data_IF_656134404936
#
_entry.id   IF_656134404936
#
_cell.length_a   1.000
_cell.length_b   1.000
_cell.length_c   1.000
_cell.angle_alpha   90.00
_cell.angle_beta   90.00
_cell.angle_gamma   90.00
#
_symmetry.space_group_name_H-M   'P 1'
#
loop_
_entity.id
_entity.type
_entity.pdbx_description
1 polymer ?
#
# COMPACT_ATOMS: atom_id res chain seq x y z
N UNK A 1 -15.92 -11.35 28.08
CA UNK A 1 -15.03 -10.72 28.66
C UNK A 1 -14.49 -9.61 27.37
N UNK A 2 -14.78 -8.15 27.08
CA UNK A 2 -14.34 -7.42 26.84
C UNK A 2 -13.15 -7.03 27.61
N UNK A 3 -11.36 -6.93 26.86
CA UNK A 3 -10.71 -6.73 27.56
C UNK A 3 -10.39 -5.54 28.22
N UNK A 4 -10.84 -5.20 29.09
CA UNK A 4 -11.49 -3.47 30.10
C UNK A 4 -9.85 -3.75 30.90
N UNK A 5 -8.87 -2.51 29.91
CA UNK A 5 -7.65 -2.92 30.33
C UNK A 5 -6.54 -3.38 30.23
N UNK A 6 -6.45 -3.48 28.97
CA UNK A 6 -5.41 -4.27 28.26
C UNK A 6 -4.90 -2.84 27.42
N UNK A 7 -3.85 -2.66 28.09
CA UNK A 7 -2.77 -1.34 27.30
C UNK A 7 -1.59 -1.61 26.74
N UNK A 8 -1.59 -1.65 25.40
CA UNK A 8 -0.80 -2.35 24.16
C UNK A 8 0.32 -0.53 24.41
N UNK A 9 1.37 -0.93 24.60
CA UNK A 9 2.63 0.08 24.46
C UNK A 9 3.59 -0.25 23.40
N UNK A 10 3.50 0.41 22.53
CA UNK A 10 4.74 0.30 21.25
C UNK A 10 6.08 0.78 21.47
N UNK A 11 7.33 -0.11 21.70
CA UNK A 11 8.27 0.78 21.65
C UNK A 11 9.05 0.75 20.27
N UNK A 12 8.43 1.65 19.51
CA UNK A 12 9.02 1.46 18.06
C UNK A 12 8.94 3.30 18.18
N UNK A 13 9.85 4.06 17.57
CA UNK A 13 10.36 5.31 17.53
C UNK A 13 8.80 6.45 16.95
N UNK A 14 8.06 7.17 17.52
CA UNK A 14 7.01 8.13 17.02
C UNK A 14 6.15 7.93 15.89
N UNK A 15 6.27 6.68 15.64
CA UNK A 15 5.42 5.97 14.60
C UNK A 15 3.86 5.82 15.23
N UNK A 16 2.82 6.52 14.63
CA UNK A 16 1.42 5.81 15.14
C UNK A 16 1.02 4.50 14.54
N UNK A 17 1.14 3.55 15.54
CA UNK A 17 0.31 2.04 15.50
C UNK A 17 -1.37 2.44 15.87
N UNK A 18 -2.20 1.76 15.44
CA UNK A 18 -3.25 1.61 16.19
C UNK A 18 -2.96 0.65 16.65
N UNK A 19 -3.86 1.10 17.97
CA UNK A 19 -3.53 0.18 19.50
C UNK A 19 -5.14 -0.40 19.31
N UNK A 20 -5.81 -0.22 18.29
CA UNK A 20 -7.37 -0.82 18.63
C UNK A 20 -6.79 -1.87 18.60
N UNK A 21 -7.63 -3.01 19.48
CA UNK A 21 -8.01 -4.79 19.08
C UNK A 21 -8.88 -4.99 18.38
N UNK A 22 -8.63 -5.25 16.83
CA UNK A 22 -9.94 -5.37 16.20
C UNK A 22 -10.32 -6.76 16.51
N UNK A 23 -11.01 -7.15 17.68
CA UNK A 23 -11.53 -8.46 18.30
C UNK A 23 -12.21 -8.17 19.37
N UNK A 24 -12.69 -9.69 19.75
CA UNK A 24 -12.72 -10.02 21.07
C UNK A 24 -12.19 -11.63 21.54
N UNK A 25 -10.65 -11.09 22.51
CA UNK A 25 -10.28 -12.48 22.45
C UNK A 25 -10.88 -13.40 23.36
N UNK A 26 -10.80 -14.95 22.96
CA UNK A 26 -11.67 -16.10 23.60
C UNK A 26 -10.46 -15.89 25.15
N UNK A 27 -11.46 -16.39 25.93
CA UNK A 27 -10.96 -17.02 27.51
C UNK A 27 -11.89 -18.05 27.80
N UNK A 28 -11.01 -18.93 27.53
CA UNK A 28 -11.26 -20.60 27.65
C UNK A 28 -10.90 -21.02 29.34
N UNK A 29 -11.72 -21.57 30.23
CA UNK A 29 -11.14 -22.27 31.75
C UNK A 29 -11.10 -23.59 30.92
N UNK A 30 -9.47 -24.14 31.67
CA UNK A 30 -9.57 -25.75 31.57
C UNK A 30 -9.32 -26.54 32.68
N UNK A 31 -10.74 -25.92 33.89
CA UNK A 31 -11.03 -26.94 34.72
C UNK A 31 -10.21 -26.90 36.00
N UNK A 32 -8.52 -26.76 35.78
CA UNK A 32 -7.92 -26.63 36.81
C UNK A 32 -7.88 -25.39 37.63
N UNK A 33 -7.74 -24.30 37.71
CA UNK A 33 -7.75 -22.99 37.76
C UNK A 33 -7.09 -22.24 36.76
N UNK A 34 -7.05 -22.72 35.72
CA UNK A 34 -5.99 -22.28 34.63
C UNK A 34 -7.04 -21.76 33.61
N UNK A 35 -6.77 -20.60 32.87
CA UNK A 35 -7.53 -20.21 31.67
C UNK A 35 -6.68 -20.22 30.64
N UNK A 36 -6.96 -20.09 29.42
CA UNK A 36 -6.14 -19.16 28.38
C UNK A 36 -6.81 -18.40 27.27
N UNK A 37 -6.15 -17.45 27.65
CA UNK A 37 -6.49 -16.27 26.62
C UNK A 37 -5.72 -16.58 25.23
N UNK A 38 -7.18 -16.56 24.26
CA UNK A 38 -6.13 -16.68 22.55
C UNK A 38 -7.03 -15.62 22.11
N UNK A 39 -5.99 -15.04 21.50
CA UNK A 39 -5.75 -14.08 20.64
C UNK A 39 -5.85 -15.28 18.75
N UNK A 40 -7.45 -14.96 18.17
CA UNK A 40 -7.71 -15.24 17.13
C UNK A 40 -7.03 -14.49 15.68
N UNK A 41 -7.48 -14.41 14.75
CA UNK A 41 -7.26 -14.21 13.33
C UNK A 41 -8.08 -12.41 13.33
N UNK A 42 -8.85 -11.93 13.98
CA UNK A 42 -9.38 -11.24 14.00
C UNK A 42 -8.84 -9.93 14.81
N UNK A 43 -7.95 -10.53 15.98
CA UNK A 43 -7.06 -9.90 16.87
C UNK A 43 -6.12 -9.07 16.17
N UNK A 44 -5.90 -8.05 15.43
CA UNK A 44 -4.82 -7.58 14.78
C UNK A 44 -4.58 -6.34 15.14
N UNK A 45 -3.16 -5.95 15.02
CA UNK A 45 -2.94 -4.71 15.36
C UNK A 45 -2.13 -3.87 14.17
N UNK A 46 -2.71 -2.87 13.79
CA UNK A 46 -2.90 -1.96 12.32
C UNK A 46 -1.33 -1.02 12.55
N UNK A 47 -0.86 -0.92 11.45
CA UNK A 47 -0.34 0.36 11.66
C UNK A 47 -0.95 1.66 10.56
N UNK A 48 -1.31 2.51 11.24
CA UNK A 48 -1.71 3.94 11.13
C UNK A 48 -0.68 4.85 10.48
N UNK A 49 -1.25 5.09 8.84
CA UNK A 49 -0.21 6.20 7.98
C UNK A 49 -1.13 7.10 8.09
N UNK A 50 -0.78 8.09 9.21
CA UNK A 50 -0.80 9.00 8.99
C UNK A 50 0.09 10.10 8.54
N UNK A 51 1.53 10.50 9.42
CA UNK A 51 2.55 10.65 8.88
C UNK A 51 3.59 9.70 8.53
N UNK A 52 4.44 10.24 7.38
CA UNK A 52 6.01 9.33 7.04
C UNK A 52 6.71 9.03 8.10
N UNK A 53 7.15 8.02 8.83
CA UNK A 53 8.01 7.47 9.65
C UNK A 53 9.11 6.43 8.94
N UNK A 54 10.32 6.80 9.29
CA UNK A 54 11.20 6.15 9.00
C UNK A 54 11.15 4.57 9.45
N UNK A 55 11.87 3.73 8.53
CA UNK A 55 11.88 2.41 9.06
C UNK A 55 12.48 1.78 10.70
N UNK A 56 11.77 0.94 11.24
CA UNK A 56 11.23 0.41 12.44
C UNK A 56 10.79 -0.72 12.39
N UNK A 57 11.63 -1.30 13.60
CA UNK A 57 11.31 -3.16 14.08
C UNK A 57 10.24 -2.48 15.34
N UNK A 58 9.26 -2.73 15.37
CA UNK A 58 8.47 -3.02 16.45
C UNK A 58 8.48 -4.09 17.43
N UNK A 59 8.43 -3.34 19.36
CA UNK A 59 8.10 -4.55 19.81
C UNK A 59 7.14 -4.19 20.55
N UNK A 60 6.52 -4.77 21.17
CA UNK A 60 4.98 -4.72 21.73
C UNK A 60 5.09 -4.83 23.14
N UNK A 61 4.61 -4.31 24.00
CA UNK A 61 4.46 -4.74 25.65
C UNK A 61 2.87 -4.65 25.62
N UNK A 62 2.19 -5.69 26.31
CA UNK A 62 1.24 -6.01 26.55
C UNK A 62 1.01 -5.89 28.05
N UNK A 63 -0.34 -5.51 28.62
CA UNK A 63 -0.35 -5.08 29.64
C UNK A 63 -1.81 -6.17 30.27
N UNK A 64 -1.72 -6.70 30.90
CA UNK A 64 -3.20 -7.68 30.90
C UNK A 64 -3.87 -7.43 32.58
N UNK A 65 -5.09 -7.10 32.84
CA UNK A 65 -5.72 -7.37 34.01
C UNK A 65 -6.89 -7.98 33.71
N UNK A 66 -6.92 -9.27 34.56
CA UNK A 66 -7.84 -10.28 34.26
C UNK A 66 -8.74 -10.09 35.99
N UNK A 67 -10.49 -9.74 35.55
CA UNK A 67 -11.41 -9.60 36.57
C UNK A 67 -12.07 -10.56 36.88
N UNK A 68 -12.15 -12.08 37.48
CA UNK A 68 -13.58 -12.48 37.63
C UNK A 68 -14.59 -12.23 38.49
N UNK A 69 -15.13 -12.20 37.41
CA UNK A 69 -16.55 -11.24 38.30
C UNK A 69 -17.50 -12.23 39.05
N UNK A 70 -17.56 -13.10 38.96
CA UNK A 70 -18.04 -14.65 39.78
C UNK A 70 -17.48 -14.54 41.09
N UNK A 71 -16.13 -14.26 41.37
CA UNK A 71 -15.75 -14.34 42.24
C UNK A 71 -15.52 -12.72 43.16
N UNK A 72 -15.72 -11.88 43.15
CA UNK A 72 -15.78 -10.50 42.93
C UNK A 72 -15.86 -10.37 44.30
N UNK A 73 -16.60 -10.96 45.14
CA UNK A 73 -16.93 -11.03 46.58
C UNK A 73 -16.41 -11.44 47.95
N UNK A 74 -15.09 -12.30 47.53
CA UNK A 74 -14.40 -12.68 48.20
C UNK A 74 -12.62 -12.37 47.95
N UNK A 75 -12.77 -11.48 49.28
CA UNK A 75 -11.18 -10.37 49.21
C UNK A 75 -9.93 -11.70 49.02
N UNK A 76 -9.64 -11.06 47.83
CA UNK A 76 -7.82 -12.28 47.35
C UNK A 76 -8.29 -13.43 46.12
N UNK A 77 -9.55 -13.55 45.62
CA UNK A 77 -9.99 -15.11 44.81
C UNK A 77 -10.36 -13.91 43.79
N UNK A 78 -9.99 -13.96 42.26
CA UNK A 78 -10.16 -14.18 40.80
C UNK A 78 -9.62 -12.50 40.32
N UNK A 79 -9.19 -11.53 41.63
CA UNK A 79 -8.54 -10.28 41.11
C UNK A 79 -7.30 -10.40 41.03
N UNK A 80 -7.31 -10.53 39.43
CA UNK A 80 -5.50 -10.13 39.12
C UNK A 80 -5.41 -8.38 39.58
N UNK A 81 -4.88 -7.39 40.58
CA UNK A 81 -4.79 -6.79 40.91
C UNK A 81 -4.86 -5.74 39.99
N UNK A 82 -5.63 -4.72 39.52
CA UNK A 82 -5.96 -3.76 38.63
C UNK A 82 -4.23 -2.45 38.68
N UNK A 83 -3.87 -2.58 39.62
CA UNK A 83 -2.76 -1.82 39.97
C UNK A 83 -1.35 -2.47 39.71
N UNK A 84 -1.74 -3.82 39.26
CA UNK A 84 -0.17 -4.66 39.16
C UNK A 84 -0.59 -5.59 37.92
N UNK A 85 -1.40 -5.12 36.84
CA UNK A 85 -1.54 -5.44 35.83
C UNK A 85 -0.57 -6.55 35.37
N UNK A 86 -0.54 -8.08 34.58
CA UNK A 86 0.59 -8.68 34.41
C UNK A 86 1.36 -7.86 32.97
N UNK A 87 2.58 -7.95 33.24
CA UNK A 87 2.97 -7.28 32.12
C UNK A 87 4.13 -8.14 31.24
N UNK A 88 3.65 -8.59 30.04
CA UNK A 88 4.86 -9.14 29.05
C UNK A 88 5.07 -7.84 28.21
N UNK A 89 6.53 -7.68 27.84
CA UNK A 89 7.28 -7.08 27.07
C UNK A 89 8.23 -7.54 26.01
N UNK A 90 8.67 -6.72 25.14
CA UNK A 90 9.81 -7.26 24.06
C UNK A 90 8.90 -8.03 22.99
N UNK A 91 7.76 -8.44 23.32
CA UNK A 91 7.33 -9.04 22.12
C UNK A 91 7.37 -8.54 20.80
N UNK A 92 7.99 -9.43 19.90
CA UNK A 92 8.46 -8.56 18.40
C UNK A 92 7.28 -8.85 17.50
N UNK A 93 6.89 -7.55 17.02
CA UNK A 93 5.96 -7.44 15.94
C UNK A 93 6.18 -8.02 14.53
N UNK A 94 5.37 -9.03 14.09
CA UNK A 94 5.87 -9.47 12.36
C UNK A 94 7.39 -10.46 12.75
N UNK A 95 7.43 -10.97 13.86
CA UNK A 95 8.97 -11.72 13.99
C UNK A 95 9.55 -10.89 13.79
N UNK A 96 9.91 -9.36 14.37
CA UNK A 96 10.92 -8.67 14.12
C UNK A 96 11.27 -8.19 13.01
N UNK A 97 10.35 -8.22 12.12
CA UNK A 97 10.38 -7.61 10.71
C UNK A 97 10.49 -6.47 10.69
N UNK A 98 11.41 -5.55 10.14
CA UNK A 98 11.36 -4.05 9.46
C UNK A 98 9.87 -3.48 9.09
N UNK A 99 8.87 -2.70 9.64
CA UNK A 99 8.28 -1.87 9.52
C UNK A 99 8.86 -0.38 8.47
N UNK A 100 7.69 -0.66 6.96
CA UNK A 100 8.64 0.65 6.41
C UNK A 100 7.26 1.51 5.91
N UNK A 101 6.76 2.87 5.78
CA UNK A 101 6.33 3.54 5.57
C UNK A 101 6.50 3.59 3.93
N UNK A 102 5.46 2.84 3.38
CA UNK A 102 5.60 2.59 1.90
C UNK A 102 4.45 3.63 1.36
N UNK A 103 4.74 3.21 -0.22
CA UNK A 103 3.86 4.06 -1.40
C UNK A 103 3.61 3.51 -2.41
N UNK A 104 3.34 3.48 -3.71
CA UNK A 104 3.51 3.35 -5.21
C UNK A 104 4.10 4.43 -6.10
N UNK A 105 4.65 4.66 -6.88
CA UNK A 105 5.28 5.84 -7.68
C UNK A 105 4.56 4.76 -8.77
N UNK A 106 3.92 6.42 -9.86
CA UNK A 106 4.45 6.20 -11.54
C UNK A 106 4.80 7.19 -11.65
N UNK A 107 5.59 7.31 -12.86
CA UNK A 107 6.04 8.09 -13.73
C UNK A 107 5.24 8.46 -15.16
N UNK A 108 5.27 9.54 -15.59
CA UNK A 108 4.77 9.81 -16.98
C UNK A 108 5.92 8.68 -17.94
N UNK A 109 5.45 8.42 -18.84
CA UNK A 109 6.02 7.89 -19.80
C UNK A 109 5.67 8.72 -21.53
N UNK A 110 6.77 8.63 -22.39
CA UNK A 110 6.61 8.65 -23.92
C UNK A 110 7.04 7.82 -24.80
N UNK A 111 6.62 7.69 -25.98
CA UNK A 111 7.04 7.07 -27.03
C UNK A 111 6.62 6.95 -28.48
N UNK A 112 6.52 5.86 -29.38
CA UNK A 112 6.22 6.12 -30.51
C UNK A 112 5.13 5.42 -29.91
N UNK A 113 3.90 5.75 -31.15
CA UNK A 113 2.69 4.92 -31.13
C UNK A 113 3.03 3.80 -31.76
N UNK A 114 4.32 2.63 -32.50
CA UNK A 114 4.29 1.69 -33.15
C UNK A 114 5.07 0.93 -32.51
N UNK A 115 5.19 1.34 -30.84
CA UNK A 115 6.14 0.54 -30.06
C UNK A 115 5.42 0.67 -28.67
N UNK A 116 5.66 -0.52 -28.12
CA UNK A 116 5.21 -0.80 -26.68
C UNK A 116 5.59 0.43 -25.58
N UNK A 117 4.75 0.78 -24.87
CA UNK A 117 5.44 1.85 -23.88
C UNK A 117 5.69 1.23 -22.62
N UNK A 118 7.03 0.94 -22.17
CA UNK A 118 6.57 0.81 -20.79
C UNK A 118 6.50 2.16 -19.70
N UNK A 119 5.82 2.04 -18.56
CA UNK A 119 5.67 3.16 -17.85
C UNK A 119 6.53 2.51 -16.42
N UNK A 120 7.11 3.48 -16.22
CA UNK A 120 7.61 3.65 -14.94
C UNK A 120 7.14 3.83 -13.51
N UNK A 121 6.91 2.32 -12.76
CA UNK A 121 5.95 1.81 -11.82
C UNK A 121 7.24 1.40 -10.68
N UNK A 122 7.29 1.88 -9.42
CA UNK A 122 7.65 1.25 -7.79
C UNK A 122 7.00 1.58 -6.64
N UNK A 123 7.60 0.60 -6.16
CA UNK A 123 7.48 0.70 -4.51
C UNK A 123 7.96 1.59 -4.25
N UNK A 124 8.05 2.63 -3.10
CA UNK A 124 8.88 3.79 -2.66
C UNK A 124 8.36 3.65 -0.94
N UNK A 125 9.68 3.98 -0.10
CA UNK A 125 9.76 3.58 0.99
C UNK A 125 9.94 4.84 1.64
N UNK A 126 9.84 5.90 2.55
CA UNK A 126 9.83 7.01 3.23
C UNK A 126 11.18 6.52 4.25
N UNK A 127 12.37 7.09 4.16
CA UNK A 127 13.83 6.70 4.79
C UNK A 127 14.57 7.59 5.95
N UNK A 128 13.24 8.36 6.30
CA UNK A 128 13.59 9.72 7.25
C UNK A 128 13.93 10.52 6.71
N UNK A 129 14.51 11.04 5.38
CA UNK A 129 14.73 12.44 4.95
C UNK A 129 13.50 12.46 3.40
N UNK A 130 13.11 11.32 3.17
CA UNK A 130 12.68 11.34 1.21
C UNK A 130 11.75 10.00 1.07
N UNK A 131 11.66 9.99 0.20
CA UNK A 131 10.87 8.37 -0.41
C UNK A 131 11.78 8.19 -1.69
N UNK A 132 12.57 7.23 -0.89
CA UNK A 132 12.91 6.37 -1.76
C UNK A 132 12.86 5.18 -2.41
N UNK A 133 13.47 4.27 -3.57
CA UNK A 133 12.90 3.06 -4.21
C UNK A 133 12.94 1.83 -2.77
N UNK A 134 12.13 1.11 -2.57
CA UNK A 134 12.08 -0.07 -1.74
C UNK A 134 12.57 -1.39 -2.56
N UNK A 135 14.13 -1.26 -2.43
CA UNK A 135 14.52 -2.42 -3.29
C UNK A 135 14.56 -3.69 -2.63
N UNK A 136 14.09 -4.12 -1.24
CA UNK A 136 13.61 -4.83 -0.85
C UNK A 136 12.27 -5.64 -0.93
N UNK A 137 11.52 -4.90 -1.87
CA UNK A 137 10.43 -5.26 -2.40
C UNK A 137 10.54 -6.08 -3.62
N UNK A 138 10.15 -7.23 -3.29
CA UNK A 138 9.99 -8.63 -4.14
C UNK A 138 8.70 -9.30 -3.82
N UNK A 139 7.42 -8.55 -3.15
CA UNK A 139 6.20 -9.41 -2.66
C UNK A 139 5.22 -8.76 -3.21
N UNK A 140 5.16 -7.25 -3.53
CA UNK A 140 3.84 -6.81 -4.21
C UNK A 140 3.15 -7.06 -5.43
N UNK A 141 2.09 -7.26 -5.80
CA UNK A 141 1.55 -7.51 -7.20
C UNK A 141 0.50 -7.41 -7.31
N UNK A 142 0.72 -6.42 -8.87
CA UNK A 142 -0.57 -6.34 -9.08
C UNK A 142 -0.84 -6.27 -10.56
N UNK A 143 -1.99 -6.39 -10.95
CA UNK A 143 -2.34 -6.76 -12.50
C UNK A 143 -2.95 -5.59 -13.15
N UNK A 144 -3.35 -5.92 -13.81
CA UNK A 144 -3.31 -5.42 -15.56
C UNK A 144 -5.34 -4.65 -15.48
N UNK A 145 -5.88 -5.66 -14.65
CA UNK A 145 -7.43 -4.81 -14.28
C UNK A 145 -7.08 -4.29 -13.15
N UNK A 146 -6.37 -3.75 -12.38
CA UNK A 146 -6.25 -2.43 -11.46
C UNK A 146 -5.37 -1.08 -12.01
N UNK A 147 -5.41 -1.40 -13.54
CA UNK A 147 -5.09 0.32 -14.25
C UNK A 147 -6.23 0.14 -14.85
N UNK A 148 -7.11 1.94 -14.07
CA UNK A 148 -7.60 2.71 -14.52
C UNK A 148 -7.14 3.40 -15.46
N UNK A 149 -7.76 3.82 -16.66
CA UNK A 149 -7.58 4.46 -17.96
C UNK A 149 -8.72 5.25 -18.29
N UNK A 150 -8.32 6.68 -18.56
CA UNK A 150 -9.61 7.82 -18.91
C UNK A 150 -8.20 8.87 -19.35
N UNK A 151 -9.54 9.91 -19.91
CA UNK A 151 -8.93 10.95 -20.13
C UNK A 151 -8.17 10.70 -21.08
N UNK A 152 -8.53 10.05 -22.91
CA UNK A 152 -7.90 9.82 -23.86
C UNK A 152 -8.15 10.84 -24.56
N UNK A 153 -6.74 11.53 -25.50
CA UNK A 153 -6.57 12.45 -26.00
C UNK A 153 -6.31 12.83 -27.38
N UNK A 154 -6.43 13.71 -28.28
CA UNK A 154 -6.14 13.50 -29.71
C UNK A 154 -6.81 12.29 -30.23
N UNK A 155 -5.89 11.91 -31.44
CA UNK A 155 -6.26 10.26 -32.61
C UNK A 155 -5.97 9.17 -31.32
N UNK A 156 -5.94 9.43 -30.19
CA UNK A 156 -5.70 8.31 -29.10
C UNK A 156 -7.13 8.18 -28.27
N UNK A 157 -8.38 6.91 -29.17
CA UNK A 157 -9.03 6.22 -28.92
C UNK A 157 -9.12 5.08 -27.90
N UNK A 158 -10.19 5.14 -27.08
CA UNK A 158 -10.32 3.97 -25.96
C UNK A 158 -10.17 2.88 -26.44
N UNK A 159 -9.07 1.61 -25.87
CA UNK A 159 -8.50 0.43 -25.77
C UNK A 159 -7.87 0.64 -27.26
N UNK A 160 -7.67 1.48 -27.79
CA UNK A 160 -6.51 1.57 -28.84
C UNK A 160 -5.13 0.48 -28.22
N UNK A 161 -4.99 0.99 -27.14
CA UNK A 161 -3.82 0.31 -26.27
C UNK A 161 -4.01 -0.16 -25.02
N UNK A 162 -3.67 -1.15 -24.82
CA UNK A 162 -4.04 -1.74 -23.46
C UNK A 162 -2.78 -1.93 -22.60
N UNK A 163 -3.09 -2.25 -21.30
CA UNK A 163 -2.41 -2.13 -20.37
C UNK A 163 -2.13 -3.84 -20.17
N UNK A 164 -0.52 -3.89 -20.04
CA UNK A 164 -0.01 -4.95 -19.28
C UNK A 164 0.70 -5.15 -18.18
N UNK A 165 0.36 -5.80 -17.03
CA UNK A 165 0.82 -5.82 -15.87
C UNK A 165 1.01 -6.77 -15.15
N UNK A 166 1.93 -7.85 -14.62
CA UNK A 166 2.11 -9.00 -14.32
C UNK A 166 3.07 -9.25 -13.72
N UNK A 167 2.74 -10.30 -12.28
CA UNK A 167 4.25 -10.92 -11.56
C UNK A 167 4.26 -9.77 -10.40
N UNK A 168 4.98 -10.41 -9.74
CA UNK A 168 5.54 -9.73 -8.26
C UNK A 168 6.67 -8.50 -8.59
N UNK A 169 6.64 -7.28 -8.02
CA UNK A 169 7.78 -6.67 -8.09
C UNK A 169 9.20 -7.23 -7.91
N UNK A 170 10.05 -7.22 -9.11
CA UNK A 170 11.63 -6.87 -8.42
C UNK A 170 12.59 -5.92 -8.26
N UNK A 171 12.90 -6.51 -7.26
CA UNK A 171 13.84 -5.15 -6.29
C UNK A 171 12.92 -3.73 -6.12
N UNK A 172 11.90 -3.43 -5.99
CA UNK A 172 10.35 -2.75 -6.03
C UNK A 172 10.62 -2.18 -6.94
N UNK A 173 10.84 -2.78 -8.74
CA UNK A 173 10.23 -1.74 -9.66
C UNK A 173 9.01 -3.26 -10.46
N UNK A 174 7.88 -2.91 -10.82
CA UNK A 174 6.94 -3.28 -11.67
C UNK A 174 7.02 -3.06 -13.26
N UNK A 175 6.63 -4.00 -13.90
CA UNK A 175 6.45 -4.12 -15.47
C UNK A 175 5.68 -3.70 -16.03
N UNK A 176 5.03 -2.60 -15.59
CA UNK A 176 3.89 -1.98 -16.81
C UNK A 176 4.10 -1.52 -17.68
N UNK A 177 2.99 -1.98 -18.67
CA UNK A 177 3.62 -1.29 -20.01
C UNK A 177 2.26 -1.29 -20.94
N UNK A 178 1.84 -0.70 -22.03
CA UNK A 178 1.15 -0.19 -22.76
C UNK A 178 1.42 -0.66 -24.33
N UNK A 179 0.75 -1.50 -25.08
CA UNK A 179 0.66 -2.11 -25.83
C UNK A 179 1.12 -0.68 -26.91
N UNK A 180 1.59 -1.04 -28.57
CA UNK A 180 1.73 0.06 -29.60
C UNK A 180 -0.04 0.00 -30.02
N UNK A 181 -0.36 1.51 -29.83
CA UNK A 181 -1.59 1.94 -30.37
C UNK A 181 -1.87 1.89 -32.21
N UNK A 182 -0.73 1.40 -32.64
CA UNK A 182 -0.35 1.30 -33.84
C UNK A 182 -0.75 2.80 -34.54
N UNK A 183 0.02 2.80 -35.78
CA UNK A 183 -0.05 4.28 -36.75
C UNK A 183 -1.23 4.94 -36.72
N UNK A 184 -1.12 6.25 -36.67
CA UNK A 184 -1.79 7.54 -36.76
C UNK A 184 -2.47 7.35 -34.98
N UNK A 185 -2.33 6.46 -34.22
CA UNK A 185 -3.34 6.85 -33.04
C UNK A 185 -2.06 7.49 -31.85
N UNK A 186 -1.78 8.60 -32.25
CA UNK A 186 -1.20 9.48 -31.59
C UNK A 186 -2.10 10.35 -30.53
N UNK A 187 -1.33 10.55 -29.45
CA UNK A 187 -2.18 10.84 -28.08
C UNK A 187 -1.81 10.21 -27.36
N UNK A 188 -2.61 10.70 -25.96
CA UNK A 188 -1.86 10.26 -24.68
C UNK A 188 -3.43 10.01 -23.87
N UNK A 189 -2.93 9.30 -23.01
CA UNK A 189 -4.22 8.66 -21.89
C UNK A 189 -3.44 8.47 -20.52
N UNK A 190 -4.39 9.19 -19.37
CA UNK A 190 -3.75 9.07 -18.33
C UNK A 190 -4.25 7.84 -17.86
N UNK A 191 -3.21 7.54 -16.80
CA UNK A 191 -3.26 6.09 -15.95
C UNK A 191 -3.52 6.18 -14.37
N UNK A 192 -4.16 5.32 -13.91
CA UNK A 192 -4.35 5.26 -11.90
C UNK A 192 -4.15 4.11 -11.96
N UNK A 193 -3.30 3.47 -10.89
CA UNK A 193 -3.65 2.71 -10.37
C UNK A 193 -4.44 2.35 -9.09
N UNK A 194 -5.44 1.49 -8.96
CA UNK A 194 -6.89 1.34 -8.10
C UNK A 194 -6.14 0.82 -6.85
N UNK A 195 -5.88 1.04 -5.92
CA UNK A 195 -5.36 0.61 -4.98
C UNK A 195 -6.47 0.25 -3.67
N UNK A 196 -7.41 1.18 -3.76
CA UNK A 196 -8.66 0.89 -2.83
C UNK A 196 -9.19 -0.64 -3.39
N UNK A 197 -10.51 -1.13 -2.48
CA UNK A 197 -10.55 -2.54 -2.78
C UNK A 197 -11.70 -2.61 -3.60
N UNK A 198 -12.62 -1.39 -3.69
CA UNK A 198 -13.60 -1.55 -4.86
C UNK A 198 -13.24 -1.21 -6.31
N UNK A 199 -14.25 -1.61 -7.16
CA UNK A 199 -14.06 -1.48 -8.53
C UNK A 199 -14.06 -0.51 -8.97
N UNK A 200 -13.12 0.65 -9.64
CA UNK A 200 -13.47 1.97 -9.97
C UNK A 200 -12.91 2.06 -11.19
N UNK A 201 -13.65 2.68 -11.73
CA UNK A 201 -13.06 3.45 -13.83
C UNK A 201 -13.42 1.77 -14.29
N UNK A 202 -12.94 2.62 -15.40
CA UNK A 202 -12.58 1.59 -17.03
C UNK A 202 -11.15 0.74 -16.76
N UNK A 203 -11.15 0.05 -17.06
CA UNK A 203 -9.24 -0.53 -17.89
C UNK A 203 -9.23 -1.09 -19.42
N UNK A 204 -8.68 -1.57 -19.90
CA UNK A 204 -8.31 -1.99 -20.98
C UNK A 204 -7.37 -3.24 -20.97
N UNK A 205 -7.47 -4.24 -19.71
CA UNK A 205 -6.68 -5.26 -20.31
C UNK A 205 -6.73 -6.06 -21.12
N UNK A 206 -5.94 -6.54 -22.24
CA UNK A 206 -6.36 -7.15 -23.09
C UNK A 206 -6.87 -6.97 -24.54
N UNK A 207 -7.27 -4.93 -24.15
CA UNK A 207 -7.93 -4.42 -25.85
C UNK A 207 -9.37 -4.14 -25.60
N UNK A 208 -9.95 -4.61 -24.40
CA UNK A 208 -11.87 -4.15 -24.32
C UNK A 208 -11.58 -3.85 -22.85
N UNK A 209 -12.40 -2.84 -23.13
CA UNK A 209 -13.29 -1.68 -22.01
C UNK A 209 -13.69 -2.90 -21.00
N UNK A 210 -13.26 -2.60 -19.75
CA UNK A 210 -13.95 -3.37 -18.85
C UNK A 210 -14.31 -2.13 -17.30
N UNK A 211 -14.69 -2.76 -16.48
CA UNK A 211 -14.33 -2.44 -15.47
C UNK A 211 -13.15 -2.46 -14.73
N UNK A 212 -12.64 -1.34 -13.76
CA UNK A 212 -11.50 -1.62 -13.08
C UNK A 212 -11.28 -1.87 -11.74
N UNK A 213 -10.80 -3.30 -11.36
CA UNK A 213 -10.96 -3.74 -10.08
C UNK A 213 -10.09 -2.90 -9.17
N UNK A 214 -10.65 -3.35 -7.88
CA UNK A 214 -9.64 -3.01 -7.26
C UNK A 214 -8.49 -3.38 -6.47
N UNK A 215 -7.07 -3.44 -5.96
CA UNK A 215 -5.97 -4.15 -5.51
C UNK A 215 -5.84 -4.28 -3.98
N UNK A 216 -6.78 -3.44 -3.30
CA UNK A 216 -7.22 -3.58 -1.85
C UNK A 216 -5.52 -4.07 -1.02
N UNK A 217 -4.59 -2.95 -1.78
CA UNK A 217 -3.69 -2.49 -1.06
C UNK A 217 -3.50 -1.04 -0.91
N UNK A 218 -4.30 -0.90 0.28
CA UNK A 218 -4.28 0.84 0.76
C UNK A 218 -3.06 1.68 0.70
N UNK A 219 -2.29 0.51 2.08
CA UNK A 219 -0.63 0.97 2.34
C UNK A 219 -0.09 1.48 1.55
N UNK A 220 -0.07 1.05 0.24
CA UNK A 220 0.75 1.79 -1.07
C UNK A 220 0.10 3.10 -1.96
N UNK A 221 -1.31 3.55 -1.23
CA UNK A 221 -1.56 4.71 -1.25
C UNK A 221 -0.41 6.01 -1.07
N UNK A 222 -0.37 7.32 -1.98
CA UNK A 222 0.16 8.29 -1.13
C UNK A 222 -0.28 9.82 -0.95
N UNK A 223 0.50 10.91 -1.06
CA UNK A 223 -0.36 12.05 -0.79
C UNK A 223 0.13 12.64 -1.81
N UNK A 224 -0.59 12.76 -3.21
CA UNK A 224 -0.20 12.91 -4.39
C UNK A 224 -0.83 14.61 -4.67
N UNK A 225 -1.60 14.67 -4.11
CA UNK A 225 -2.29 16.51 -4.39
C UNK A 225 -2.33 17.02 -2.84
N UNK A 226 -1.98 16.77 -1.72
CA UNK A 226 -2.11 17.23 -0.28
C UNK A 226 -2.23 16.27 0.60
N UNK A 227 -1.92 16.31 1.80
CA UNK A 227 -2.35 16.16 3.26
C UNK A 227 -2.32 14.48 3.51
N UNK A 228 -3.04 13.83 3.29
CA UNK A 228 -3.32 12.72 3.38
C UNK A 228 -2.90 11.53 2.40
N UNK A 229 -2.76 10.54 3.21
CA UNK A 229 -1.94 9.02 2.43
C UNK A 229 -3.09 8.33 2.08
N UNK A 230 -4.09 9.13 1.22
CA UNK A 230 -5.27 7.84 0.60
C UNK A 230 -5.27 7.71 -0.99
N UNK A 231 -4.47 8.58 -1.59
CA UNK A 231 -4.47 8.73 -2.70
C UNK A 231 -3.59 7.69 -3.70
N UNK A 232 -4.65 7.26 -4.84
CA UNK A 232 -3.76 6.53 -5.69
C UNK A 232 -2.54 7.01 -7.13
N UNK A 233 -1.64 6.15 -7.16
CA UNK A 233 -0.92 7.16 -7.63
C UNK A 233 -1.45 7.00 -9.35
N UNK A 234 -1.12 8.23 -9.99
CA UNK A 234 -1.43 8.83 -11.39
C UNK A 234 -0.07 8.74 -12.08
N UNK A 235 -0.51 8.64 -13.33
CA UNK A 235 0.43 8.90 -14.49
C UNK A 235 -0.35 9.28 -15.46
N UNK A 236 0.75 9.76 -16.37
CA UNK A 236 0.03 9.88 -18.42
C UNK A 236 1.07 9.33 -19.33
N UNK A 237 0.69 8.33 -19.90
CA UNK A 237 0.89 7.98 -21.31
C UNK A 237 1.04 8.80 -22.32
N UNK A 238 2.13 8.83 -23.03
CA UNK A 238 1.57 9.83 -24.23
C UNK A 238 2.47 8.88 -25.39
N UNK A 239 1.76 9.09 -26.48
CA UNK A 239 1.99 8.27 -27.64
C UNK A 239 1.93 9.18 -29.23
N UNK A 240 3.21 9.13 -29.77
CA UNK A 240 3.84 10.04 -31.06
C UNK A 240 3.66 11.42 -30.94
N UNK A 241 3.83 11.90 -29.75
CA UNK A 241 3.73 13.36 -29.47
C UNK A 241 5.15 13.65 -29.44
N UNK A 242 5.83 13.68 -30.61
CA UNK A 242 7.15 14.13 -30.49
C UNK A 242 7.18 15.74 -30.78
N UNK A 243 7.30 16.48 -29.64
CA UNK A 243 7.98 18.25 -30.20
C UNK A 243 9.31 18.09 -30.64
N UNK A 244 9.32 17.73 -32.19
CA UNK A 244 10.56 17.95 -32.85
C UNK A 244 10.43 19.27 -32.98
N UNK A 245 11.93 19.76 -32.90
CA UNK A 245 12.08 21.18 -33.05
C UNK A 245 12.67 20.73 -34.39
N UNK A 246 11.56 21.41 -35.42
CA UNK A 246 11.97 21.77 -36.47
C UNK A 246 13.27 22.90 -36.90
N UNK A 247 14.06 23.01 -35.99
CA UNK A 247 15.00 23.99 -36.02
C UNK A 247 16.66 23.33 -37.08
N UNK A 248 16.01 23.21 -38.18
CA UNK A 248 17.43 23.24 -39.63
C UNK A 248 18.09 24.20 -38.95
N UNK A 249 19.57 23.97 -38.29
CA UNK A 249 20.54 25.02 -38.51
C UNK A 249 21.23 24.63 -39.70
N UNK A 250 21.08 25.46 -40.81
CA UNK A 250 21.63 25.64 -41.80
C UNK A 250 22.78 26.83 -41.62
N UNK A 251 23.95 25.81 -41.10
CA UNK A 251 25.68 26.39 -41.33
C UNK A 251 25.74 26.21 -42.78
N UNK A 252 25.42 27.78 -43.48
CA UNK A 252 26.49 28.10 -44.61
C UNK A 252 27.64 28.25 -44.41
N UNK A 253 28.83 26.87 -44.89
CA UNK A 253 30.20 27.37 -44.90
C UNK A 253 30.01 28.57 -46.26
N UNK A 254 30.61 30.16 -45.42
CA UNK A 254 30.81 30.99 -46.84
C UNK A 254 32.36 30.61 -47.10
N UNK A 255 32.98 30.22 -47.80
CA UNK A 255 34.16 30.23 -48.56
C UNK A 255 34.81 31.58 -48.79
#
# INVERSE_FOLDING_TARGET
LAPAGATQTYAAGSGALDTGLVGTPGVSDTGSGTGTLTADAADVIAFVRGTPVAPFTAAISLSMSIQDTSENAVAGNGVINTAAPALFSSIAFDSGSEIRFGRLALANAHGSELLALPVPIESQFWNGSGFARNAADACTQLAANQVVLSGWRRDLNACETSVSLSGRFNAGRGNLRFSAPGAGNTGSVDLVVNLGATASGSTCAGGVAAPAAGASQTWLQGAWSGGAYDQNPAARASFGLYRGSKSLIYLREMY
#
